data_IF_118002942994
#
_entry.id   IF_118002942994
#
_cell.length_a   1.000
_cell.length_b   1.000
_cell.length_c   1.000
_cell.angle_alpha   90.00
_cell.angle_beta   90.00
_cell.angle_gamma   90.00
#
_symmetry.space_group_name_H-M   'P 1'
#
loop_
_entity.id
_entity.type
_entity.pdbx_description
1 polymer ?
#
# COMPACT_ATOMS: atom_id res chain seq x y z
N UNK A 1 11.96 11.29 23.70
CA UNK A 1 11.49 9.60 23.44
C UNK A 1 11.32 9.90 22.03
N UNK A 2 10.72 8.57 21.49
CA UNK A 2 10.52 8.06 19.63
C UNK A 2 9.46 9.43 19.77
N UNK A 3 9.30 10.27 18.78
CA UNK A 3 8.63 11.03 18.00
C UNK A 3 7.20 10.54 17.73
N UNK A 4 7.02 9.03 17.02
CA UNK A 4 5.87 7.96 17.62
C UNK A 4 5.34 8.62 19.21
N UNK A 5 6.21 7.94 20.30
CA UNK A 5 5.86 7.69 21.31
C UNK A 5 5.21 9.39 22.29
N UNK A 6 6.08 10.11 21.31
CA UNK A 6 5.45 11.47 21.87
C UNK A 6 4.24 11.96 21.26
N UNK A 7 3.91 11.62 19.88
CA UNK A 7 2.22 12.02 19.45
C UNK A 7 0.91 10.93 19.71
N UNK A 8 1.73 9.68 20.29
CA UNK A 8 0.84 8.83 20.50
C UNK A 8 0.02 9.34 22.40
N UNK A 9 1.31 9.42 23.40
CA UNK A 9 0.99 10.17 24.18
C UNK A 9 -0.06 11.16 24.65
N UNK A 10 0.75 12.23 23.33
CA UNK A 10 -0.29 13.69 23.15
C UNK A 10 -1.67 13.20 22.99
N UNK A 11 -2.04 12.37 21.68
CA UNK A 11 -3.48 11.52 21.77
C UNK A 11 -4.11 11.31 22.67
N UNK A 12 -3.41 10.30 23.21
CA UNK A 12 -4.16 9.82 24.98
C UNK A 12 -4.28 11.10 25.88
N UNK A 13 -3.65 11.69 25.87
CA UNK A 13 -3.85 12.37 26.83
C UNK A 13 -4.74 13.71 26.45
N UNK A 14 -5.30 13.60 25.04
CA UNK A 14 -6.96 14.19 24.66
C UNK A 14 -7.75 13.72 24.56
N UNK A 15 -8.10 11.97 24.39
CA UNK A 15 -9.05 11.14 24.60
C UNK A 15 -9.28 10.73 26.14
N UNK A 16 -8.46 10.59 26.91
CA UNK A 16 -7.99 10.49 28.27
C UNK A 16 -9.70 10.73 29.27
N UNK A 17 -9.85 12.48 28.86
CA UNK A 17 -10.82 12.75 30.22
C UNK A 17 -12.18 12.01 29.29
N UNK A 18 -12.69 11.72 27.97
CA UNK A 18 -13.75 11.15 27.67
C UNK A 18 -13.45 9.65 27.70
N UNK A 19 -12.72 8.99 27.78
CA UNK A 19 -12.69 7.51 28.24
C UNK A 19 -12.49 7.75 29.52
N UNK A 20 -12.17 8.49 30.74
CA UNK A 20 -12.56 8.27 31.88
C UNK A 20 -14.14 9.06 32.47
N UNK A 21 -15.19 9.51 31.73
CA UNK A 21 -15.90 9.96 31.79
C UNK A 21 -17.23 8.39 31.66
N UNK A 22 -16.57 7.01 31.32
CA UNK A 22 -17.33 6.13 31.16
C UNK A 22 -16.90 5.36 32.98
N UNK A 23 -18.43 5.32 33.55
CA UNK A 23 -18.03 4.66 34.91
C UNK A 23 -17.64 3.09 35.03
N UNK A 24 -17.50 2.16 33.60
CA UNK A 24 -17.33 0.72 33.79
C UNK A 24 -16.29 0.99 33.43
N UNK A 25 -14.87 0.15 33.88
CA UNK A 25 -13.60 0.04 33.62
C UNK A 25 -13.54 -0.66 32.46
N UNK A 26 -13.97 -1.80 32.26
CA UNK A 26 -14.31 -2.75 31.24
C UNK A 26 -15.06 -1.92 30.39
N UNK A 27 -15.26 -0.91 30.44
CA UNK A 27 -16.27 -0.18 28.69
C UNK A 27 -15.10 0.68 28.43
N UNK A 28 -14.04 1.42 29.02
CA UNK A 28 -12.83 2.41 29.21
C UNK A 28 -11.74 1.27 28.29
N UNK A 29 -11.68 -0.09 29.00
CA UNK A 29 -10.07 -0.75 28.25
C UNK A 29 -10.81 -0.83 26.66
N UNK A 30 -12.18 -0.71 26.32
CA UNK A 30 -12.61 -1.43 25.14
C UNK A 30 -12.56 -0.70 24.47
N UNK A 31 -13.05 0.96 24.54
CA UNK A 31 -12.48 1.98 23.94
C UNK A 31 -11.36 1.95 23.41
N UNK A 32 -10.46 1.90 24.89
CA UNK A 32 -9.25 2.24 24.45
C UNK A 32 -7.87 1.46 22.96
N UNK A 33 -8.76 0.53 23.59
CA UNK A 33 -8.53 -1.17 22.77
C UNK A 33 -8.58 -0.63 21.22
N UNK A 34 -9.87 -0.59 20.96
CA UNK A 34 -10.37 0.04 19.40
C UNK A 34 -9.92 1.41 19.11
N UNK A 35 -9.49 2.39 19.87
CA UNK A 35 -8.97 3.79 19.66
C UNK A 35 -7.14 3.33 18.76
N UNK A 36 -6.59 2.25 19.83
CA UNK A 36 -5.70 1.68 19.23
C UNK A 36 -5.01 0.63 18.05
N UNK A 37 -6.47 0.13 18.25
CA UNK A 37 -5.92 -0.29 16.67
C UNK A 37 -6.61 0.51 15.33
N UNK A 38 -7.46 1.79 15.60
CA UNK A 38 -7.80 2.80 14.42
C UNK A 38 -6.57 3.20 14.71
N UNK A 39 -5.17 3.66 15.37
CA UNK A 39 -4.49 4.92 15.47
C UNK A 39 -3.37 3.48 14.60
N UNK A 40 -3.42 2.57 14.70
CA UNK A 40 -2.10 1.66 14.45
C UNK A 40 -2.53 1.41 12.79
N UNK A 41 -3.83 1.33 12.89
CA UNK A 41 -4.27 1.15 11.05
C UNK A 41 -4.25 2.46 10.53
N UNK A 42 -4.47 3.72 10.85
CA UNK A 42 -4.08 5.07 10.56
C UNK A 42 -2.30 5.25 10.29
N UNK A 43 -1.79 4.43 11.09
CA UNK A 43 -0.57 4.87 11.15
C UNK A 43 0.35 4.12 10.17
N UNK A 44 0.06 3.01 9.87
CA UNK A 44 -0.36 1.69 8.42
C UNK A 44 0.12 2.77 7.03
N UNK A 45 -1.52 3.43 7.26
CA UNK A 45 -2.00 4.26 5.90
C UNK A 45 -0.86 6.04 5.81
N UNK A 46 -0.40 6.28 6.98
CA UNK A 46 0.72 7.21 7.29
C UNK A 46 2.20 7.05 6.88
N UNK A 47 2.69 5.69 7.23
CA UNK A 47 3.88 4.98 7.18
C UNK A 47 4.26 4.50 5.95
N UNK A 48 3.15 4.35 5.27
CA UNK A 48 3.40 3.86 3.00
C UNK A 48 3.54 5.61 2.90
N UNK A 49 3.40 6.47 3.55
CA UNK A 49 3.94 7.90 2.85
C UNK A 49 4.89 8.59 3.69
N UNK A 50 5.17 8.26 4.51
CA UNK A 50 6.75 8.50 5.68
C UNK A 50 7.99 7.60 5.68
N UNK A 51 7.94 6.97 5.48
CA UNK A 51 9.01 5.18 5.20
C UNK A 51 9.66 5.68 3.65
N UNK A 52 9.38 7.27 3.18
CA UNK A 52 10.16 7.30 1.69
C UNK A 52 11.24 8.77 2.02
N UNK A 53 11.27 9.30 3.36
CA UNK A 53 12.23 10.28 3.75
C UNK A 53 13.38 9.91 4.72
N UNK A 54 13.83 8.39 5.09
CA UNK A 54 14.83 8.23 6.52
C UNK A 54 15.99 7.54 5.81
N UNK A 55 16.02 7.09 3.93
CA UNK A 55 17.01 6.08 3.64
C UNK A 55 17.49 6.26 2.52
N UNK A 56 18.13 7.80 2.44
CA UNK A 56 18.72 8.31 0.98
C UNK A 56 20.05 8.82 1.80
N UNK A 57 20.65 8.84 2.79
CA UNK A 57 21.88 8.81 3.34
C UNK A 57 23.09 7.87 2.86
N UNK A 58 23.47 7.97 1.46
CA UNK A 58 24.40 6.92 0.70
C UNK A 58 24.62 7.11 -0.98
N UNK A 59 25.35 7.93 -1.17
CA UNK A 59 25.60 7.78 -2.90
C UNK A 59 24.67 7.72 -4.24
N UNK A 60 24.71 8.53 -5.09
CA UNK A 60 24.98 8.51 -6.42
C UNK A 60 25.88 9.81 -6.99
N UNK A 61 26.45 9.81 -7.92
CA UNK A 61 27.18 10.81 -8.70
C UNK A 61 26.88 10.75 -9.94
N UNK A 62 26.45 11.68 -10.96
CA UNK A 62 26.38 11.46 -12.14
C UNK A 62 24.84 11.75 -12.60
N UNK A 63 24.44 12.91 -12.36
CA UNK A 63 25.02 13.69 -13.89
C UNK A 63 23.74 13.52 -15.02
N UNK A 64 22.96 14.19 -15.03
CA UNK A 64 22.04 14.75 -16.23
C UNK A 64 21.27 15.84 -15.62
N UNK A 65 21.34 17.09 -16.46
CA UNK A 65 20.58 18.36 -16.22
C UNK A 65 19.43 18.38 -16.79
N UNK A 66 18.11 18.03 -16.29
CA UNK A 66 16.65 18.42 -16.90
C UNK A 66 16.02 19.26 -15.87
N UNK A 67 16.01 20.81 -16.16
CA UNK A 67 14.98 21.13 -14.98
C UNK A 67 13.36 21.30 -15.56
N UNK A 68 12.62 20.11 -14.84
CA UNK A 68 11.09 19.96 -14.89
C UNK A 68 10.69 20.00 -13.65
N UNK A 69 9.52 21.08 -13.99
CA UNK A 69 8.59 21.05 -12.84
C UNK A 69 8.12 20.18 -11.90
N UNK A 70 7.93 20.19 -10.47
CA UNK A 70 7.52 19.21 -9.92
C UNK A 70 6.31 18.17 -10.12
N UNK A 71 6.89 17.21 -11.04
CA UNK A 71 5.85 16.39 -11.65
C UNK A 71 5.48 15.41 -10.88
N UNK A 72 4.05 15.19 -11.02
CA UNK A 72 2.87 14.17 -10.28
C UNK A 72 4.08 12.66 -10.30
N UNK A 73 4.58 12.30 -9.05
CA UNK A 73 4.97 11.30 -8.99
C UNK A 73 4.22 10.27 -9.97
N UNK A 74 4.86 9.14 -10.67
CA UNK A 74 4.12 8.48 -11.43
C UNK A 74 3.55 7.54 -10.43
N UNK A 75 2.19 7.05 -10.33
CA UNK A 75 1.69 6.29 -9.62
C UNK A 75 2.48 4.86 -9.53
N UNK A 76 2.83 4.52 -8.46
CA UNK A 76 3.25 3.44 -8.00
C UNK A 76 2.85 2.22 -8.84
N UNK A 77 3.46 0.69 -9.04
CA UNK A 77 2.83 -0.35 -9.60
C UNK A 77 1.35 -1.00 -8.19
N UNK A 78 1.80 -0.65 -6.82
CA UNK A 78 0.88 -1.26 -6.49
C UNK A 78 -0.53 -0.56 -6.32
N UNK A 79 -0.31 1.37 -6.58
CA UNK A 79 -1.28 2.05 -6.66
C UNK A 79 -2.38 1.61 -8.32
N UNK A 80 -1.56 1.46 -9.05
CA UNK A 80 -2.18 1.08 -10.29
C UNK A 80 -2.77 -0.57 -10.59
N UNK A 81 -1.97 -1.66 -9.98
CA UNK A 81 -2.90 -2.60 -9.46
C UNK A 81 -4.16 -2.48 -8.90
N UNK A 82 -3.99 -1.88 -7.89
CA UNK A 82 -4.96 -1.41 -6.92
C UNK A 82 -6.68 -0.82 -7.93
N UNK A 83 -6.06 0.32 -8.71
CA UNK A 83 -6.74 0.76 -9.66
C UNK A 83 -7.50 -0.28 -10.56
N UNK A 84 -6.83 -0.92 -10.99
CA UNK A 84 -7.10 -2.01 -12.02
C UNK A 84 -8.08 -2.99 -11.45
N UNK A 85 -7.76 -3.54 -9.98
CA UNK A 85 -9.01 -4.15 -9.90
C UNK A 85 -10.38 -3.88 -9.66
N UNK A 86 -10.37 -2.39 -9.58
CA UNK A 86 -12.15 -1.24 -9.61
C UNK A 86 -12.31 -1.47 -11.14
N UNK A 87 -11.40 -1.77 -12.30
CA UNK A 87 -12.22 -2.16 -13.53
C UNK A 87 -12.58 -3.52 -13.72
N UNK A 88 -12.94 -3.57 -15.18
CA UNK A 88 -13.45 -4.90 -15.62
C UNK A 88 -11.72 -5.85 -16.28
N UNK A 89 -10.28 -4.98 -16.16
CA UNK A 89 -9.25 -5.93 -16.56
C UNK A 89 -9.04 -7.11 -16.22
N UNK A 90 -9.45 -7.41 -14.73
CA UNK A 90 -9.12 -8.32 -14.54
C UNK A 90 -10.78 -9.49 -14.30
N UNK A 91 -11.63 -9.45 -14.87
CA UNK A 91 -12.66 -10.21 -15.20
C UNK A 91 -12.35 -11.30 -16.23
N UNK A 92 -11.36 -11.08 -16.80
CA UNK A 92 -10.88 -11.98 -18.45
C UNK A 92 -9.46 -12.26 -17.41
N UNK A 93 -9.15 -13.63 -17.44
CA UNK A 93 -7.75 -14.56 -17.11
C UNK A 93 -6.43 -13.67 -18.00
N UNK A 94 -5.34 -12.53 -16.86
CA UNK A 94 -4.46 -11.96 -17.37
C UNK A 94 -2.98 -12.40 -16.69
N UNK A 95 -2.22 -12.87 -17.76
CA UNK A 95 -1.09 -13.23 -17.56
C UNK A 95 0.08 -11.89 -17.25
N UNK A 96 0.75 -12.06 -16.35
CA UNK A 96 2.11 -11.27 -15.93
C UNK A 96 2.22 -10.40 -16.80
N UNK A 97 2.80 -10.74 -17.89
CA UNK A 97 3.48 -10.02 -19.42
C UNK A 97 2.51 -9.32 -19.88
N UNK A 98 1.27 -9.43 -19.48
CA UNK A 98 -0.37 -8.68 -20.36
C UNK A 98 -0.36 -7.57 -19.20
N UNK A 99 -0.28 -7.74 -18.05
CA UNK A 99 -0.83 -7.10 -16.84
C UNK A 99 0.51 -5.58 -17.38
N UNK A 100 2.23 -6.02 -17.56
CA UNK A 100 3.09 -5.63 -17.55
C UNK A 100 2.92 -4.50 -18.82
N UNK A 101 2.61 -4.91 -19.97
CA UNK A 101 2.28 -4.28 -21.31
C UNK A 101 1.14 -3.25 -20.84
N UNK A 102 -0.04 -3.76 -20.72
CA UNK A 102 -0.86 -2.29 -19.90
C UNK A 102 -0.46 -1.12 -19.37
N UNK A 103 0.19 -1.80 -18.23
CA UNK A 103 0.28 -0.24 -17.64
C UNK A 103 1.92 0.01 -18.11
N UNK A 104 2.45 -0.51 -19.33
CA UNK A 104 2.97 0.45 -19.60
C UNK A 104 2.82 1.52 -21.16
N UNK A 105 1.66 1.00 -21.58
CA UNK A 105 0.31 1.25 -22.60
C UNK A 105 -0.01 2.63 -21.56
N UNK A 106 -0.73 2.68 -20.36
CA UNK A 106 -2.14 3.13 -19.97
C UNK A 106 -1.53 4.52 -19.09
N UNK A 107 -0.10 3.67 -18.30
CA UNK A 107 0.00 4.47 -17.21
C UNK A 107 1.88 5.13 -17.49
N UNK A 108 2.10 5.28 -18.77
CA UNK A 108 3.48 5.50 -19.36
C UNK A 108 4.25 4.84 -17.80
N UNK A 109 4.13 3.66 -17.56
CA UNK A 109 5.29 2.72 -16.22
C UNK A 109 5.97 1.69 -16.60
N UNK A 110 7.03 1.24 -16.91
CA UNK A 110 7.58 0.25 -17.51
C UNK A 110 7.88 -0.54 -15.73
N UNK A 111 6.65 -1.43 -15.31
CA UNK A 111 7.19 -1.98 -14.33
C UNK A 111 7.94 -3.75 -14.42
N UNK A 112 9.08 -4.24 -14.11
CA UNK A 112 9.55 -5.04 -14.27
C UNK A 112 8.45 -6.45 -13.56
N UNK A 113 8.40 -7.83 -14.34
CA UNK A 113 7.53 -8.70 -13.66
C UNK A 113 7.87 -9.15 -12.18
N UNK A 114 9.14 -9.32 -11.74
CA UNK A 114 9.09 -9.35 -10.39
C UNK A 114 8.77 -8.01 -9.32
N UNK A 115 7.95 -7.26 -9.78
CA UNK A 115 7.67 -5.98 -9.23
C UNK A 115 6.48 -6.40 -9.00
N UNK A 116 5.65 -6.31 -10.16
CA UNK A 116 4.46 -7.13 -10.33
C UNK A 116 4.27 -8.56 -9.39
N UNK A 117 4.94 -9.63 -9.35
CA UNK A 117 4.42 -10.75 -8.85
C UNK A 117 4.30 -10.76 -7.50
N UNK A 118 5.35 -9.73 -6.84
CA UNK A 118 5.19 -10.05 -5.17
C UNK A 118 3.86 -9.62 -5.23
N UNK A 119 3.66 -8.29 -5.75
CA UNK A 119 1.90 -7.66 -5.29
C UNK A 119 1.08 -8.40 -5.67
N UNK A 120 0.97 -9.21 -6.74
CA UNK A 120 -0.54 -9.61 -7.74
C UNK A 120 -0.38 -10.79 -6.56
N UNK A 121 0.76 -11.72 -5.93
CA UNK A 121 0.86 -12.61 -4.92
C UNK A 121 0.03 -12.01 -3.72
N UNK A 122 0.48 -10.70 -3.11
CA UNK A 122 -0.01 -10.66 -2.13
C UNK A 122 -1.69 -10.54 -2.29
N UNK A 123 -2.33 -9.64 -3.47
CA UNK A 123 -3.31 -9.46 -3.76
C UNK A 123 -4.41 -10.94 -3.82
N UNK A 124 -3.63 -12.44 -3.88
CA UNK A 124 -4.40 -13.17 -4.29
C UNK A 124 -4.00 -13.93 -2.82
N UNK A 125 -3.52 -14.01 -2.01
CA UNK A 125 -3.63 -14.35 -0.53
C UNK A 125 -4.76 -13.17 0.73
N UNK A 126 -5.15 -12.25 -0.37
CA UNK A 126 -5.88 -11.15 -0.06
C UNK A 126 -7.77 -11.40 -0.52
N UNK A 127 -7.45 -12.57 -0.85
CA UNK A 127 -8.58 -13.02 -1.49
C UNK A 127 -9.11 -11.79 -2.42
N UNK A 128 -8.79 -10.87 -3.61
CA UNK A 128 -8.76 -9.93 -4.32
C UNK A 128 -8.34 -10.51 -5.92
N UNK A 129 -7.77 -11.52 -5.61
CA UNK A 129 -7.57 -12.19 -7.20
C UNK A 129 -7.71 -13.10 -6.95
N UNK A 130 -7.74 -14.98 -7.86
CA UNK A 130 -7.26 -15.51 -7.83
C UNK A 130 -6.19 -15.80 -8.96
N UNK A 131 -5.52 -17.31 -8.40
CA UNK A 131 -4.34 -17.00 -9.52
C UNK A 131 -4.32 -18.98 -9.79
N UNK A 132 -4.35 -18.96 -11.16
CA UNK A 132 -4.54 -20.20 -11.80
C UNK A 132 -3.51 -20.35 -12.73
N UNK A 133 -2.96 -21.78 -12.79
CA UNK A 133 -1.93 -21.95 -13.57
C UNK A 133 -2.51 -22.63 -14.84
N UNK A 134 -2.24 -22.02 -16.03
CA UNK A 134 -2.95 -21.89 -17.13
C UNK A 134 -2.04 -23.13 -17.88
N UNK A 135 -3.00 -24.21 -18.59
CA UNK A 135 -2.61 -25.31 -19.02
C UNK A 135 -1.23 -25.13 -20.22
N UNK A 136 -1.70 -24.17 -20.81
CA UNK A 136 -1.05 -23.86 -22.33
C UNK A 136 0.18 -23.77 -22.39
N UNK A 137 0.85 -22.65 -21.17
CA UNK A 137 2.10 -22.30 -20.78
C UNK A 137 2.45 -22.05 -19.70
N UNK A 138 2.45 -23.00 -19.01
CA UNK A 138 2.75 -23.36 -17.32
C UNK A 138 2.92 -22.03 -16.43
N UNK A 139 2.22 -20.90 -16.84
CA UNK A 139 2.41 -19.75 -16.55
C UNK A 139 1.01 -19.50 -15.53
N UNK A 140 1.44 -18.32 -14.40
CA UNK A 140 0.14 -18.19 -13.74
C UNK A 140 -0.71 -16.85 -14.06
N UNK A 141 -1.71 -17.23 -14.06
CA UNK A 141 -2.97 -15.85 -14.49
C UNK A 141 -3.48 -15.51 -13.48
N UNK A 142 -4.21 -14.53 -13.70
CA UNK A 142 -5.02 -13.28 -12.75
C UNK A 142 -6.09 -13.46 -13.01
N UNK A 143 -7.59 -13.68 -12.18
CA UNK A 143 -8.53 -13.65 -12.67
C UNK A 143 -9.08 -12.64 -11.22
N UNK A 144 -10.43 -11.89 -11.06
CA UNK A 144 -10.47 -11.56 -9.65
C UNK A 144 -11.16 -12.74 -9.13
N UNK A 145 -11.16 -12.43 -7.94
CA UNK A 145 -11.84 -13.62 -7.13
C UNK A 145 -13.33 -13.27 -6.93
#
# INVERSE_FOLDING_TARGET
MSKHIEKLKKQLVEVAEVVNSFQSESVQVRIIDRLLDVMIESDRVDTDGAELFLKKGRRIRSDDENFGIPGRKKPGATKILNQLLSTDFFDISRSISAIATYCKEQFDSDFKTSELSGILLKLANENKLRRERSVENNRFEYIKA
#
